data_IF_995011030889
#
_entry.id   IF_995011030889
#
_cell.length_a   1.000
_cell.length_b   1.000
_cell.length_c   1.000
_cell.angle_alpha   90.00
_cell.angle_beta   90.00
_cell.angle_gamma   90.00
#
_symmetry.space_group_name_H-M   'P 1'
#
loop_
_entity.id
_entity.type
_entity.pdbx_description
1 polymer ?
#
# COMPACT_ATOMS: atom_id res chain seq x y z
N UNK A 1 6.67 2.91 -2.45
CA UNK A 1 6.84 2.05 -1.42
C UNK A 1 6.21 0.65 -2.34
N UNK A 2 6.96 -0.82 -2.13
CA UNK A 2 6.63 -2.17 -2.80
C UNK A 2 7.57 -2.96 -2.30
N UNK A 3 7.21 -4.02 -2.03
CA UNK A 3 5.50 -4.36 -1.30
C UNK A 3 4.99 -3.17 -0.43
N UNK A 4 4.00 -2.63 -0.22
CA UNK A 4 3.63 -1.89 1.21
C UNK A 4 2.10 -2.95 2.36
N UNK A 5 3.01 -3.20 3.14
CA UNK A 5 2.35 -3.53 4.04
C UNK A 5 1.50 -3.00 4.40
N UNK A 6 0.24 -3.78 5.25
CA UNK A 6 -0.60 -3.34 6.33
C UNK A 6 -0.16 -2.05 7.07
N UNK A 7 1.15 -2.76 7.95
CA UNK A 7 1.60 -2.02 8.51
C UNK A 7 2.22 -0.49 7.95
N UNK A 8 2.90 -0.32 7.19
CA UNK A 8 3.55 0.76 6.74
C UNK A 8 2.23 1.69 6.36
N UNK A 9 1.33 1.22 5.92
CA UNK A 9 0.17 1.43 5.04
C UNK A 9 -0.93 2.59 6.52
N UNK A 10 -0.78 1.86 7.27
CA UNK A 10 -1.23 1.89 8.52
C UNK A 10 -0.56 3.40 9.25
N UNK A 11 0.57 2.89 9.58
CA UNK A 11 1.71 3.61 10.32
C UNK A 11 1.52 5.15 9.63
N UNK A 12 1.66 5.30 8.42
CA UNK A 12 1.58 6.29 7.53
C UNK A 12 0.34 7.22 7.79
N UNK A 13 -0.65 6.26 7.75
CA UNK A 13 -1.75 6.93 7.61
C UNK A 13 -2.28 7.95 8.89
N UNK A 14 -1.90 7.24 10.22
CA UNK A 14 -1.55 7.55 11.45
C UNK A 14 -0.46 8.90 12.23
N UNK A 15 0.14 9.11 11.24
CA UNK A 15 1.40 9.65 11.43
C UNK A 15 2.50 9.23 12.54
N UNK A 16 2.50 7.87 12.40
CA UNK A 16 3.70 6.94 12.71
C UNK A 16 4.99 6.88 12.25
N UNK A 17 6.37 7.08 12.62
CA UNK A 17 7.59 6.85 12.29
C UNK A 17 8.48 5.83 13.19
N UNK A 18 8.24 4.65 12.86
CA UNK A 18 8.27 3.87 14.34
C UNK A 18 10.23 3.22 13.54
N UNK A 19 10.43 3.28 12.13
CA UNK A 19 11.36 2.86 11.27
C UNK A 19 11.81 3.67 10.26
N UNK A 20 13.08 3.44 10.14
CA UNK A 20 13.31 4.46 8.98
C UNK A 20 12.94 4.82 7.50
N UNK A 21 12.08 3.53 7.35
CA UNK A 21 11.39 3.86 6.04
C UNK A 21 9.56 4.58 6.49
N UNK A 22 9.74 4.54 7.47
CA UNK A 22 8.35 5.29 7.95
C UNK A 22 8.87 6.54 8.04
N UNK A 23 9.81 6.70 8.38
CA UNK A 23 10.57 8.24 9.51
C UNK A 23 10.42 8.86 7.45
N UNK A 24 11.44 8.43 6.65
CA UNK A 24 11.10 8.69 5.36
C UNK A 24 10.06 9.29 4.91
N UNK A 25 8.91 8.40 4.89
CA UNK A 25 7.76 8.72 4.29
C UNK A 25 7.17 9.64 5.21
N UNK A 26 7.47 9.86 6.26
CA UNK A 26 6.69 10.97 7.21
C UNK A 26 7.48 12.49 6.82
N UNK A 27 8.69 12.19 6.29
CA UNK A 27 9.61 13.72 6.40
C UNK A 27 9.39 13.80 4.79
N UNK A 28 8.78 12.87 4.04
CA UNK A 28 9.39 13.52 2.36
C UNK A 28 8.12 14.81 1.74
N UNK A 29 8.58 15.36 0.96
CA UNK A 29 7.50 16.28 0.61
C UNK A 29 6.93 15.84 -1.12
N UNK A 30 7.61 14.84 -1.40
CA UNK A 30 7.30 14.52 -2.63
C UNK A 30 5.61 13.33 -2.46
N UNK A 31 5.09 12.76 -3.52
CA UNK A 31 4.04 12.27 -3.97
C UNK A 31 4.37 10.89 -3.45
N UNK A 32 3.84 10.45 -2.57
CA UNK A 32 3.93 8.72 -2.38
C UNK A 32 3.04 8.00 -3.04
N UNK A 33 3.73 7.08 -3.00
CA UNK A 33 2.74 6.19 -4.08
C UNK A 33 2.91 4.27 -3.75
N UNK A 34 1.93 4.01 -2.97
CA UNK A 34 1.78 2.16 -2.19
C UNK A 34 2.04 1.31 -3.57
N UNK A 35 2.45 0.12 -3.17
CA UNK A 35 2.10 -0.95 -4.19
C UNK A 35 1.67 -2.13 -2.94
N UNK A 36 0.24 -2.50 -2.85
CA UNK A 36 0.19 -3.34 -1.75
C UNK A 36 0.03 -4.61 -1.78
N UNK A 37 0.79 -4.91 -0.71
CA UNK A 37 0.69 -6.67 -0.33
C UNK A 37 0.35 -7.24 1.18
N UNK A 38 -1.06 -8.06 0.84
CA UNK A 38 -1.18 -8.24 2.21
C UNK A 38 -2.15 -9.34 1.90
N UNK A 39 -2.74 -10.28 2.78
CA UNK A 39 -3.64 -10.84 3.24
C UNK A 39 -4.76 -10.51 2.57
N UNK A 40 -6.27 -11.23 2.44
CA UNK A 40 -7.39 -10.88 1.95
C UNK A 40 -8.10 -10.45 3.37
N UNK A 41 -8.25 -10.74 3.82
CA UNK A 41 -8.95 -10.34 5.11
C UNK A 41 -8.17 -8.84 6.08
N UNK A 42 -6.71 -9.22 5.58
CA UNK A 42 -5.75 -7.69 6.08
C UNK A 42 -7.03 -6.48 5.20
N UNK A 43 -6.89 -6.81 3.85
CA UNK A 43 -7.22 -5.68 2.69
C UNK A 43 -8.96 -5.37 2.96
N UNK A 44 -9.58 -6.38 3.37
CA UNK A 44 -10.74 -6.30 3.70
C UNK A 44 -10.90 -5.48 5.37
N UNK A 45 -10.69 -5.27 5.71
CA UNK A 45 -10.75 -5.16 7.23
C UNK A 45 -10.91 -3.40 7.47
N UNK A 46 -11.91 -2.69 7.64
CA UNK A 46 -12.74 -1.46 7.66
C UNK A 46 -11.79 -0.71 8.00
N UNK A 47 -10.87 -0.83 9.44
CA UNK A 47 -10.12 -0.71 9.95
C UNK A 47 -8.85 0.03 8.81
N UNK A 48 -8.41 -0.62 8.12
CA UNK A 48 -7.27 -0.62 7.38
C UNK A 48 -7.92 0.21 6.11
N UNK A 49 -9.23 -0.27 5.27
CA UNK A 49 -9.97 0.35 4.38
C UNK A 49 -10.50 2.40 5.17
N UNK A 50 -10.25 2.49 6.12
CA UNK A 50 -10.21 3.52 6.21
C UNK A 50 -8.94 4.51 6.26
N UNK A 51 -7.84 3.69 7.27
CA UNK A 51 -6.29 4.55 6.60
C UNK A 51 -6.11 4.65 5.26
N UNK A 52 -6.63 3.68 3.99
CA UNK A 52 -6.57 3.89 2.87
C UNK A 52 -7.63 5.42 1.84
N UNK A 53 -8.21 5.45 2.99
CA UNK A 53 -9.34 6.71 2.92
C UNK A 53 -8.61 7.86 3.01
N UNK A 54 -7.95 7.78 4.37
CA UNK A 54 -7.31 9.19 4.52
C UNK A 54 -6.02 8.96 4.02
N UNK A 55 -5.33 8.05 3.51
CA UNK A 55 -3.68 8.24 2.65
C UNK A 55 -4.41 8.96 0.98
N UNK A 56 -5.81 8.40 0.44
CA UNK A 56 -5.95 9.07 -0.85
C UNK A 56 -6.22 10.26 -0.92
N UNK A 57 -7.23 10.78 0.23
CA UNK A 57 -7.40 12.13 0.72
C UNK A 57 -6.19 13.10 0.77
N UNK A 58 -5.14 12.87 1.16
CA UNK A 58 -4.30 13.33 1.42
C UNK A 58 -3.71 13.29 -0.11
N UNK A 59 -3.71 12.92 -1.15
CA UNK A 59 -2.86 12.69 -2.39
C UNK A 59 -1.96 11.07 -2.89
N UNK A 60 -2.05 10.45 -1.60
CA UNK A 60 -1.03 9.06 -2.00
C UNK A 60 -1.95 8.25 -2.90
N UNK A 61 -0.61 7.54 -3.50
CA UNK A 61 -1.52 7.14 -5.09
C UNK A 61 -1.47 5.43 -4.64
N UNK A 62 -2.10 4.91 -4.99
CA UNK A 62 -1.82 3.25 -4.81
C UNK A 62 -2.20 3.05 -6.24
N UNK A 63 -1.38 1.62 -6.51
CA UNK A 63 -0.87 0.30 -7.74
C UNK A 63 -1.67 -0.32 -7.05
N UNK A 64 -2.51 -1.09 -7.36
CA UNK A 64 -3.10 -2.52 -6.87
C UNK A 64 -3.75 -2.08 -5.75
N UNK A 65 -4.13 -3.33 -4.85
CA UNK A 65 -3.74 -4.30 -5.00
C UNK A 65 -4.19 -5.04 -6.36
N UNK A 66 -3.88 -6.17 -6.79
CA UNK A 66 -4.79 -7.31 -7.94
C UNK A 66 -5.53 -8.43 -6.88
N UNK A 67 -6.15 -9.16 -7.72
CA UNK A 67 -7.04 -10.38 -7.36
C UNK A 67 -5.70 -11.63 -7.43
N UNK A 68 -6.16 -12.54 -6.67
CA UNK A 68 -5.16 -13.92 -6.93
C UNK A 68 -5.41 -14.55 -5.88
N UNK A 69 -4.21 -16.10 -5.86
CA UNK A 69 -3.89 -16.99 -4.97
C UNK A 69 -2.86 -16.48 -4.06
N UNK A 70 -3.39 -16.50 -2.93
CA UNK A 70 -2.33 -16.41 -1.80
C UNK A 70 -1.78 -17.57 -1.25
N UNK A 71 -0.50 -17.34 -0.56
CA UNK A 71 0.23 -18.35 -0.10
C UNK A 71 0.17 -18.99 0.91
N UNK A 72 -1.15 -18.75 1.53
CA UNK A 72 -1.92 -19.17 2.98
C UNK A 72 -3.25 -19.81 2.07
N UNK A 73 -3.55 -19.97 0.67
CA UNK A 73 -4.25 -20.57 0.20
C UNK A 73 -5.81 -20.17 -0.18
N UNK A 74 -6.01 -18.70 0.68
CA UNK A 74 -6.75 -18.12 0.06
C UNK A 74 -7.31 -17.58 -1.64
N UNK A 75 -8.11 -16.55 -1.80
CA UNK A 75 -7.85 -16.70 -3.25
C UNK A 75 -8.66 -14.69 -2.81
N UNK A 76 -8.23 -13.61 -3.70
CA UNK A 76 -8.94 -12.53 -3.38
C UNK A 76 -7.80 -11.38 -3.81
N UNK A 77 -8.70 -10.62 -3.47
CA UNK A 77 -7.59 -9.04 -3.40
C UNK A 77 -6.46 -8.99 -2.25
N UNK A 78 -5.54 -8.86 -2.49
CA UNK A 78 -3.79 -8.33 -1.87
C UNK A 78 -3.16 -8.67 -2.00
N UNK A 79 -2.89 -9.69 -3.24
CA UNK A 79 -1.42 -9.38 -3.44
C UNK A 79 -1.02 -8.30 -4.86
N UNK A 80 0.29 -8.13 -4.56
CA UNK A 80 1.08 -7.08 -5.14
C UNK A 80 0.66 -7.08 -6.65
N UNK A 81 0.67 -6.07 -6.96
CA UNK A 81 1.15 -5.80 -8.48
C UNK A 81 2.37 -6.01 -9.38
N UNK A 82 2.21 -6.54 -10.14
CA UNK A 82 3.69 -7.42 -10.40
C UNK A 82 4.66 -6.26 -11.03
N UNK A 83 6.06 -6.20 -10.33
CA UNK A 83 6.75 -5.30 -10.75
C UNK A 83 7.11 -4.60 -11.74
N UNK A 84 6.80 -5.23 -12.49
CA UNK A 84 6.97 -4.42 -14.20
C UNK A 84 5.98 -3.34 -14.34
N UNK A 85 4.40 -4.45 -14.21
CA UNK A 85 3.54 -3.21 -14.36
C UNK A 85 3.53 -1.94 -13.06
N UNK A 86 3.81 -2.36 -12.22
CA UNK A 86 4.59 -0.97 -11.40
C UNK A 86 5.11 -0.05 -11.94
N UNK A 87 6.42 -0.56 -12.60
CA UNK A 87 7.41 0.39 -13.36
C UNK A 87 6.25 1.14 -14.63
N UNK A 88 5.85 0.25 -15.38
CA UNK A 88 5.45 1.09 -16.15
C UNK A 88 4.01 2.07 -15.93
N UNK A 89 3.68 1.81 -14.65
CA UNK A 89 2.39 3.31 -13.95
C UNK A 89 3.26 3.91 -13.98
N UNK A 90 4.63 4.10 -13.16
CA UNK A 90 5.40 5.08 -12.84
C UNK A 90 5.94 5.95 -13.77
N UNK A 91 5.93 5.34 -14.89
CA UNK A 91 7.09 6.49 -16.15
C UNK A 91 5.94 6.56 -17.17
N UNK A 92 4.72 6.64 -17.07
CA UNK A 92 3.63 6.59 -18.12
C UNK A 92 3.24 8.42 -17.81
N UNK A 93 4.06 9.26 -17.04
CA UNK A 93 3.65 10.57 -16.47
C UNK A 93 3.24 11.34 -17.65
#
# INVERSE_FOLDING_TARGET
VAPATANIISSVANGLATDLAQTILMATTKPIVFAPSMNVRMWENKLFQRNLEVLKSNNAKFLGPTEGEMACGEFGIGRMMEPQQIVQSLVKR
#
